data_IF_260302627430
#
_entry.id   IF_260302627430
#
_cell.length_a   1.000
_cell.length_b   1.000
_cell.length_c   1.000
_cell.angle_alpha   90.00
_cell.angle_beta   90.00
_cell.angle_gamma   90.00
#
_symmetry.space_group_name_H-M   'P 1'
#
loop_
_entity.id
_entity.type
_entity.pdbx_description
1 polymer ?
#
# COMPACT_ATOMS: atom_id res chain seq x y z
N UNK A 1 -7.29 -24.11 48.54
CA UNK A 1 -7.62 -24.72 47.13
C UNK A 1 -7.26 -23.54 46.42
N UNK A 2 -8.32 -21.96 46.70
CA UNK A 2 -8.32 -21.12 45.59
C UNK A 2 -7.03 -20.46 45.20
N UNK A 3 -6.21 -20.48 46.15
CA UNK A 3 -4.51 -19.70 45.80
C UNK A 3 -4.14 -20.53 45.35
N UNK A 4 -3.59 -21.55 45.25
CA UNK A 4 -3.47 -22.77 43.81
C UNK A 4 -3.63 -22.65 42.70
N UNK A 5 -5.48 -22.50 42.40
CA UNK A 5 -5.82 -22.19 41.84
C UNK A 5 -5.71 -20.95 40.81
N UNK A 6 -5.51 -20.25 41.45
CA UNK A 6 -5.13 -18.80 40.89
C UNK A 6 -4.06 -18.45 40.48
N UNK A 7 -2.71 -19.15 41.25
CA UNK A 7 -1.10 -19.49 40.72
C UNK A 7 -1.30 -20.41 39.39
N UNK A 8 -1.98 -21.40 39.14
CA UNK A 8 -2.34 -22.12 38.49
C UNK A 8 -2.39 -21.23 36.58
N UNK A 9 -3.85 -20.56 36.94
CA UNK A 9 -4.34 -20.11 36.05
C UNK A 9 -3.32 -18.38 35.80
N UNK A 10 -2.60 -17.70 36.69
CA UNK A 10 -1.61 -17.11 36.38
C UNK A 10 -0.72 -17.47 35.50
N UNK A 11 0.69 -18.93 35.81
CA UNK A 11 1.17 -19.26 35.04
C UNK A 11 0.73 -19.81 33.82
N UNK A 12 -0.23 -20.41 33.50
CA UNK A 12 -1.28 -20.37 32.54
C UNK A 12 -0.98 -19.62 31.37
N UNK A 13 -1.26 -17.95 31.70
CA UNK A 13 -1.79 -16.71 30.94
C UNK A 13 -0.41 -16.00 30.65
N UNK A 14 0.61 -16.44 31.50
CA UNK A 14 2.11 -15.66 30.96
C UNK A 14 2.77 -16.52 29.84
N UNK A 15 2.65 -18.30 29.97
CA UNK A 15 3.01 -19.47 28.79
C UNK A 15 1.99 -19.08 27.53
N UNK A 16 0.55 -18.99 27.63
CA UNK A 16 0.06 -18.16 26.24
C UNK A 16 0.29 -17.29 26.03
N UNK A 17 0.90 -16.30 27.00
CA UNK A 17 1.43 -14.58 26.20
C UNK A 17 2.77 -14.82 25.53
N UNK A 18 3.20 -15.89 26.50
CA UNK A 18 4.85 -16.11 25.52
C UNK A 18 4.88 -17.11 24.12
N UNK A 19 3.90 -18.33 24.52
CA UNK A 19 3.47 -18.19 23.07
C UNK A 19 3.33 -18.08 21.82
N UNK A 20 2.31 -16.92 21.90
CA UNK A 20 1.68 -15.99 20.87
C UNK A 20 3.03 -14.96 20.79
N UNK A 21 3.60 -14.44 21.64
CA UNK A 21 4.64 -13.35 21.27
C UNK A 21 5.93 -14.29 19.95
N UNK A 22 6.42 -15.28 21.01
CA UNK A 22 7.01 -16.40 19.79
C UNK A 22 6.22 -16.73 18.37
N UNK A 23 5.04 -16.95 18.37
CA UNK A 23 3.95 -16.98 17.18
C UNK A 23 4.14 -16.11 16.47
N UNK A 24 4.01 -15.03 16.92
CA UNK A 24 3.75 -13.42 16.32
C UNK A 24 5.17 -13.17 15.98
N UNK A 25 6.43 -13.69 16.52
CA UNK A 25 8.03 -12.98 15.97
C UNK A 25 7.92 -13.97 14.75
N UNK A 26 7.68 -15.27 14.54
CA UNK A 26 8.13 -16.19 13.22
C UNK A 26 7.05 -15.43 12.51
N UNK A 27 5.98 -15.13 12.79
CA UNK A 27 5.29 -14.81 11.79
C UNK A 27 5.70 -13.56 11.13
N UNK A 28 5.94 -12.54 12.08
CA UNK A 28 7.00 -11.48 10.97
C UNK A 28 7.92 -11.59 10.60
N UNK A 29 8.86 -12.56 11.22
CA UNK A 29 9.94 -12.59 10.55
C UNK A 29 10.34 -13.79 9.31
N UNK A 30 8.44 -14.26 8.77
CA UNK A 30 9.05 -14.37 7.74
C UNK A 30 7.89 -13.47 6.77
N UNK A 31 9.33 -12.79 6.03
CA UNK A 31 8.84 -11.80 5.25
C UNK A 31 9.36 -11.72 3.73
N UNK A 32 8.65 -11.23 2.75
CA UNK A 32 9.33 -10.81 1.22
C UNK A 32 10.55 -9.71 1.11
N UNK A 33 11.77 -10.38 1.11
CA UNK A 33 13.00 -8.92 1.23
C UNK A 33 12.45 -8.34 -0.43
N UNK A 34 12.99 -6.89 -0.09
CA UNK A 34 13.17 -6.21 -2.10
C UNK A 34 14.54 -7.15 -2.11
N UNK A 35 14.04 -6.65 -3.12
CA UNK A 35 15.93 -6.85 -4.29
C UNK A 35 16.19 -5.29 -4.25
N UNK A 36 17.56 -6.14 -4.63
CA UNK A 36 18.33 -4.44 -4.86
C UNK A 36 18.30 -3.80 -5.68
N UNK A 37 17.51 -2.43 -5.28
CA UNK A 37 17.44 -0.98 -6.94
C UNK A 37 18.12 0.17 -6.57
N UNK A 38 18.59 0.66 -7.68
CA UNK A 38 18.73 2.08 -7.12
C UNK A 38 18.00 3.21 -7.98
N UNK A 39 17.57 4.14 -7.43
CA UNK A 39 16.41 4.87 -8.11
C UNK A 39 17.04 6.04 -8.81
N UNK A 40 16.22 5.85 -9.70
CA UNK A 40 16.89 6.97 -11.04
C UNK A 40 16.38 8.37 -10.86
N UNK A 41 15.53 8.52 -10.25
CA UNK A 41 15.04 9.75 -9.05
C UNK A 41 16.49 10.68 -8.76
N UNK A 42 16.46 12.05 -9.17
CA UNK A 42 17.70 12.84 -8.47
C UNK A 42 17.50 13.42 -7.32
N UNK A 43 16.26 12.67 -6.29
CA UNK A 43 15.54 13.41 -5.38
C UNK A 43 15.27 11.54 -4.54
N UNK A 44 15.94 11.67 -3.58
CA UNK A 44 15.98 10.45 -2.70
C UNK A 44 16.12 10.77 -1.35
N UNK A 45 14.67 10.63 -0.36
CA UNK A 45 14.94 10.93 1.37
C UNK A 45 14.95 9.73 2.01
N UNK A 46 15.35 9.40 3.13
CA UNK A 46 14.69 7.81 3.82
C UNK A 46 15.03 8.11 5.65
N UNK A 47 13.69 8.88 5.85
CA UNK A 47 13.52 9.11 6.99
C UNK A 47 13.35 7.67 8.09
N UNK A 48 12.95 7.85 9.21
CA UNK A 48 12.48 6.71 10.23
C UNK A 48 11.34 6.44 10.24
N UNK A 49 10.52 7.44 9.46
CA UNK A 49 9.04 6.71 8.94
C UNK A 49 8.44 6.20 7.95
N UNK A 50 9.30 7.39 7.14
CA UNK A 50 9.05 7.03 5.22
C UNK A 50 10.24 7.17 4.63
N UNK A 51 9.92 6.65 3.02
CA UNK A 51 11.10 7.22 1.96
C UNK A 51 9.95 8.33 1.57
N UNK A 52 10.94 8.90 0.86
CA UNK A 52 10.55 10.11 -0.07
C UNK A 52 11.31 10.15 -1.32
N UNK A 53 10.79 9.61 -2.46
CA UNK A 53 10.96 9.73 -4.14
C UNK A 53 10.44 11.37 -4.83
N UNK A 54 11.13 11.42 -5.63
CA UNK A 54 11.29 13.02 -6.30
C UNK A 54 10.75 14.20 -5.85
N UNK A 55 10.48 15.22 -5.97
CA UNK A 55 10.50 16.44 -5.74
C UNK A 55 9.89 16.95 -4.60
N UNK A 56 10.27 17.16 -3.54
CA UNK A 56 8.99 17.43 -1.89
C UNK A 56 8.56 18.74 -2.08
N UNK A 57 8.93 19.39 -3.22
CA UNK A 57 8.74 21.11 -3.53
C UNK A 57 7.17 20.96 -4.04
N UNK A 58 6.79 19.52 -4.74
CA UNK A 58 5.61 19.35 -5.54
C UNK A 58 4.25 19.39 -4.97
N UNK A 59 3.36 20.09 -5.93
CA UNK A 59 2.26 19.91 -5.76
C UNK A 59 1.66 19.58 -5.39
N UNK A 60 1.55 17.99 -6.33
CA UNK A 60 1.03 17.02 -6.06
C UNK A 60 1.95 15.55 -5.37
N UNK A 61 1.16 14.90 -4.51
CA UNK A 61 1.64 13.91 -3.45
C UNK A 61 0.71 12.76 -3.17
N UNK A 62 1.93 11.83 -3.61
CA UNK A 62 1.48 10.35 -3.39
C UNK A 62 1.91 9.45 -2.46
N UNK A 63 0.72 9.14 -1.22
CA UNK A 63 1.48 8.73 -0.08
C UNK A 63 0.89 7.00 -0.20
N UNK A 64 2.32 6.07 -0.88
CA UNK A 64 1.96 4.52 -0.67
C UNK A 64 2.19 3.85 1.06
N UNK A 65 0.73 2.72 1.11
CA UNK A 65 1.50 1.90 1.98
C UNK A 65 1.64 0.57 1.47
N UNK A 66 2.67 -0.17 1.34
CA UNK A 66 3.41 -1.29 1.39
C UNK A 66 2.27 -2.81 1.74
N UNK A 67 2.12 -3.36 0.88
CA UNK A 67 1.78 -4.91 0.83
C UNK A 67 2.25 -5.83 2.50
N UNK A 68 1.24 -6.51 2.64
CA UNK A 68 1.39 -7.17 3.91
C UNK A 68 2.68 -8.13 3.84
N UNK A 69 3.74 -8.02 4.82
CA UNK A 69 5.44 -9.14 4.83
C UNK A 69 5.88 -9.21 3.56
N UNK A 70 6.02 -7.44 3.07
CA UNK A 70 6.88 -7.28 1.79
C UNK A 70 7.96 -6.02 2.81
N UNK A 71 8.98 -5.67 2.31
CA UNK A 71 9.69 -4.98 2.54
C UNK A 71 9.53 -4.04 2.05
N UNK A 72 9.20 -2.76 2.51
CA UNK A 72 8.88 -1.62 1.57
C UNK A 72 9.77 -1.12 0.53
N UNK A 73 11.06 -1.18 0.97
CA UNK A 73 11.67 -1.00 -0.29
C UNK A 73 11.75 -1.56 -1.49
N UNK A 74 10.80 -3.05 -1.80
CA UNK A 74 10.26 -3.35 -3.01
C UNK A 74 9.46 -2.56 -3.90
N UNK A 75 9.11 -1.44 -3.10
CA UNK A 75 8.18 -0.89 -4.32
C UNK A 75 8.97 0.51 -5.10
N UNK A 76 9.90 1.22 -4.39
CA UNK A 76 10.84 1.54 -4.72
C UNK A 76 10.64 1.89 -6.33
N UNK A 77 10.92 0.95 -7.07
CA UNK A 77 11.01 0.44 -8.43
C UNK A 77 9.65 1.63 -9.66
N UNK A 78 8.60 0.89 -8.94
CA UNK A 78 7.63 1.41 -9.01
C UNK A 78 7.24 2.76 -8.80
N UNK A 79 7.63 3.11 -7.72
CA UNK A 79 7.54 4.68 -7.09
C UNK A 79 8.20 5.68 -8.36
N UNK A 80 9.52 4.63 -8.40
CA UNK A 80 10.51 5.28 -9.05
C UNK A 80 9.51 5.88 -10.52
N UNK A 81 9.26 4.84 -11.16
CA UNK A 81 8.19 5.21 -12.45
C UNK A 81 7.65 6.68 -12.22
N UNK A 82 6.49 6.52 -11.27
CA UNK A 82 5.76 7.42 -10.72
C UNK A 82 6.42 8.74 -10.27
N UNK A 83 7.53 8.85 -9.83
CA UNK A 83 7.79 10.39 -9.13
C UNK A 83 8.33 10.95 -9.90
N UNK A 84 8.13 11.71 -11.32
CA UNK A 84 8.27 12.47 -12.43
C UNK A 84 8.69 14.18 -11.81
N UNK A 85 8.80 15.03 -12.86
CA UNK A 85 8.88 16.01 -11.95
C UNK A 85 7.98 16.98 -11.19
N UNK A 86 6.57 16.34 -11.37
CA UNK A 86 5.43 16.61 -10.85
C UNK A 86 4.99 16.16 -9.64
N UNK A 87 5.55 15.11 -9.01
CA UNK A 87 4.65 14.20 -8.31
C UNK A 87 5.85 13.95 -7.11
N UNK A 88 5.85 14.13 -6.16
CA UNK A 88 6.35 13.92 -4.99
C UNK A 88 5.47 12.20 -4.31
N UNK A 89 6.61 11.46 -4.42
CA UNK A 89 5.72 9.81 -3.67
C UNK A 89 6.79 9.53 -2.63
N UNK A 90 5.56 9.48 -1.19
CA UNK A 90 6.19 9.01 -0.06
C UNK A 90 5.52 7.60 0.14
N UNK A 91 6.27 6.62 0.31
CA UNK A 91 6.33 5.35 0.81
C UNK A 91 6.49 5.42 2.01
N UNK A 92 5.49 4.84 2.91
CA UNK A 92 5.59 4.62 4.22
C UNK A 92 6.12 3.38 5.17
N UNK A 93 6.53 3.41 5.96
CA UNK A 93 7.69 2.30 7.00
C UNK A 93 6.60 2.37 7.46
N UNK A 94 6.22 0.75 7.64
CA UNK A 94 5.19 0.32 8.21
C UNK A 94 5.46 -0.66 9.62
N UNK A 95 5.31 -0.83 11.08
CA UNK A 95 6.23 -1.65 11.74
C UNK A 95 5.70 -3.24 11.58
N UNK A 96 6.56 -4.28 11.65
CA UNK A 96 6.69 -5.45 11.14
C UNK A 96 6.09 -5.55 9.72
N UNK A 97 6.31 -4.92 8.53
CA UNK A 97 5.62 -5.14 7.31
C UNK A 97 4.35 -4.96 7.50
N UNK A 98 3.62 -4.65 7.88
CA UNK A 98 2.10 -4.76 8.74
C UNK A 98 1.47 -3.59 8.42
N UNK A 99 1.01 -2.46 7.54
CA UNK A 99 -0.01 -1.52 7.58
C UNK A 99 -0.95 -1.42 8.81
N UNK A 100 -1.69 -2.40 9.55
CA UNK A 100 -2.18 -1.87 10.00
C UNK A 100 -1.70 -1.89 11.51
N UNK A 101 -0.84 -1.28 11.65
CA UNK A 101 0.14 -1.18 12.87
C UNK A 101 0.12 0.43 12.29
N UNK A 102 -0.05 1.00 11.70
CA UNK A 102 0.06 2.91 11.39
C UNK A 102 -0.66 2.93 10.30
N UNK A 103 -1.85 2.76 10.96
CA UNK A 103 -2.99 3.27 9.73
C UNK A 103 -3.27 4.02 9.79
N UNK A 104 -2.61 5.63 10.64
CA UNK A 104 -2.73 6.75 10.29
C UNK A 104 -1.77 7.33 9.56
N UNK A 105 -0.49 6.93 9.07
CA UNK A 105 0.78 7.48 9.14
C UNK A 105 0.86 8.28 7.69
N UNK A 106 -0.27 8.30 7.34
CA UNK A 106 -1.04 9.50 6.20
C UNK A 106 -1.13 10.77 6.79
N UNK A 107 -1.64 10.80 7.87
CA UNK A 107 -1.75 12.47 8.21
C UNK A 107 -0.31 12.51 8.76
N UNK A 108 0.50 12.17 9.16
CA UNK A 108 1.91 12.75 9.64
C UNK A 108 3.09 12.70 8.22
N UNK A 109 2.60 12.18 7.37
CA UNK A 109 3.31 12.55 6.01
C UNK A 109 2.64 13.67 5.65
N UNK A 110 1.45 14.02 5.16
CA UNK A 110 0.94 15.07 5.02
C UNK A 110 0.99 16.47 5.67
N UNK A 111 1.16 16.16 7.07
CA UNK A 111 1.61 17.17 7.99
C UNK A 111 2.87 18.04 7.85
N UNK A 112 3.74 17.03 7.01
CA UNK A 112 5.25 17.01 6.88
C UNK A 112 5.56 17.56 5.81
N UNK A 113 4.60 17.77 4.90
CA UNK A 113 4.90 18.64 3.27
C UNK A 113 4.38 19.59 2.93
N UNK A 114 4.24 20.89 3.65
CA UNK A 114 3.55 22.02 3.45
C UNK A 114 3.36 22.44 2.09
N UNK A 115 4.47 21.85 1.09
CA UNK A 115 4.17 22.58 -0.52
C UNK A 115 3.54 21.37 -0.99
N UNK A 116 2.74 20.73 -1.03
CA UNK A 116 1.65 19.90 -1.68
C UNK A 116 0.47 20.01 -1.28
N UNK A 117 -0.48 20.31 -2.30
CA UNK A 117 -1.66 20.96 -2.63
C UNK A 117 -2.95 19.45 -2.50
N UNK A 118 -2.36 18.97 -3.21
CA UNK A 118 -3.25 17.48 -4.10
C UNK A 118 -2.71 16.52 -3.44
N UNK A 119 -3.39 15.46 -2.68
CA UNK A 119 -3.33 14.32 -2.17
C UNK A 119 -3.95 12.98 -2.52
N UNK A 120 -2.81 12.25 -3.18
CA UNK A 120 -3.26 10.97 -3.57
C UNK A 120 -2.58 9.77 -2.18
N UNK A 121 -3.70 9.10 -2.56
CA UNK A 121 -3.12 7.70 -1.44
C UNK A 121 -3.63 6.58 -1.45
N UNK A 122 -2.70 5.95 -1.81
CA UNK A 122 -2.47 4.27 -2.46
C UNK A 122 -1.71 3.01 -1.75
N UNK A 123 -2.27 2.00 -2.32
CA UNK A 123 -1.19 0.90 -1.49
C UNK A 123 -1.44 -0.55 -2.08
N UNK A 124 -0.65 -1.45 -2.56
CA UNK A 124 -1.07 -2.78 -2.63
C UNK A 124 -1.37 -3.74 -1.43
N UNK A 125 -2.53 -4.57 -2.16
CA UNK A 125 -2.80 -5.77 -0.74
C UNK A 125 -3.40 -5.55 0.50
N UNK A 126 -3.00 -5.62 1.68
CA UNK A 126 -3.17 -5.10 2.36
C UNK A 126 -3.11 -3.69 3.01
N UNK A 127 -1.95 -3.05 2.65
CA UNK A 127 -1.63 -1.83 2.10
C UNK A 127 -2.83 -0.66 1.82
N UNK A 128 -3.20 -1.55 0.34
CA UNK A 128 -4.28 -0.52 -0.17
C UNK A 128 -6.17 -1.06 0.72
N UNK A 129 -5.92 -2.21 1.26
CA UNK A 129 -6.96 -1.92 2.22
C UNK A 129 -6.82 -0.67 3.40
N UNK A 130 -5.77 -0.85 3.76
CA UNK A 130 -5.56 0.02 4.57
C UNK A 130 -5.75 1.10 4.63
N UNK A 131 -4.97 1.47 3.40
CA UNK A 131 -5.34 3.30 2.32
C UNK A 131 -6.92 3.45 2.79
N UNK A 132 -7.68 2.60 1.97
CA UNK A 132 -9.18 2.69 1.41
C UNK A 132 -9.57 2.79 2.75
N UNK A 133 -9.61 2.20 4.47
CA UNK A 133 -9.99 2.31 5.36
C UNK A 133 -9.63 3.63 5.63
N UNK A 134 -8.63 4.28 5.55
CA UNK A 134 -7.70 5.81 5.99
C UNK A 134 -8.66 6.30 5.12
N UNK A 135 -9.22 6.85 3.79
CA UNK A 135 -9.39 7.09 2.77
C UNK A 135 -11.48 7.25 3.30
N UNK A 136 -11.93 6.50 3.93
CA UNK A 136 -13.19 6.53 4.38
C UNK A 136 -13.53 7.14 5.14
N UNK A 137 -12.33 7.37 5.98
CA UNK A 137 -12.59 9.13 7.16
C UNK A 137 -12.12 10.05 6.75
N UNK A 138 -11.15 10.51 6.28
CA UNK A 138 -10.63 11.65 5.35
C UNK A 138 -10.95 11.72 3.59
N UNK A 139 -12.07 11.45 3.49
CA UNK A 139 -12.80 11.65 1.57
C UNK A 139 -12.35 12.91 1.69
N UNK A 140 -12.43 14.46 2.54
CA UNK A 140 -11.96 15.39 2.04
C UNK A 140 -10.73 16.00 2.04
N UNK A 141 -9.82 15.25 2.65
CA UNK A 141 -8.55 15.58 2.66
C UNK A 141 -7.56 14.97 1.48
N UNK A 142 -8.51 13.86 0.63
CA UNK A 142 -7.86 13.22 -0.47
C UNK A 142 -8.13 13.79 -1.80
N UNK A 143 -7.27 14.10 -3.28
CA UNK A 143 -8.39 14.21 -4.42
C UNK A 143 -8.49 12.97 -4.98
N UNK A 144 -8.20 11.34 -4.68
CA UNK A 144 -7.79 10.11 -4.91
C UNK A 144 -7.41 9.13 -4.18
N UNK A 145 -8.15 7.91 -4.43
CA UNK A 145 -7.46 6.51 -3.95
C UNK A 145 -6.76 5.69 -5.38
N UNK A 146 -5.93 4.87 -4.71
CA UNK A 146 -5.07 3.92 -5.77
C UNK A 146 -4.85 2.64 -5.18
N UNK A 147 -5.54 1.61 -5.53
CA UNK A 147 -5.72 -0.06 -4.98
C UNK A 147 -5.02 -0.76 -5.93
N UNK A 148 -3.83 -1.01 -5.69
CA UNK A 148 -2.88 -2.23 -6.36
C UNK A 148 -3.30 -3.75 -6.05
N UNK A 149 -3.91 -4.18 -6.75
CA UNK A 149 -4.69 -5.75 -5.88
C UNK A 149 -4.53 -6.14 -4.72
N UNK A 150 -5.93 -4.66 -4.53
CA UNK A 150 -6.26 -4.52 -3.34
C UNK A 150 -8.17 -4.17 -3.26
N UNK A 151 -8.69 -3.76 -2.73
CA UNK A 151 -10.35 -3.58 -2.58
C UNK A 151 -10.70 -2.97 -0.86
N UNK A 152 -11.69 -2.11 -0.95
CA UNK A 152 -11.87 -1.53 -0.09
C UNK A 152 -12.83 -2.65 1.16
N UNK A 153 -12.99 -2.21 2.38
CA UNK A 153 -14.02 -3.08 3.26
C UNK A 153 -15.03 -2.35 3.64
N UNK A 154 -14.63 -1.10 3.55
CA UNK A 154 -15.70 0.20 3.93
C UNK A 154 -16.40 0.96 2.50
N UNK A 155 -17.50 1.88 2.62
CA UNK A 155 -18.02 2.59 1.51
C UNK A 155 -17.14 3.53 0.98
N UNK A 156 -17.08 3.76 -0.04
CA UNK A 156 -16.10 5.14 -0.54
C UNK A 156 -17.29 5.92 -1.42
N UNK A 157 -17.74 6.94 -0.54
CA UNK A 157 -18.72 7.87 -1.68
C UNK A 157 -18.10 9.43 -1.72
N UNK A 158 -17.97 9.84 -3.24
CA UNK A 158 -17.44 10.92 -2.97
C UNK A 158 -15.76 11.39 -3.47
N UNK A 159 -14.97 10.06 -3.58
CA UNK A 159 -13.66 10.25 -3.73
C UNK A 159 -13.43 9.28 -4.96
N UNK A 160 -12.93 9.93 -6.03
CA UNK A 160 -12.27 8.87 -6.90
C UNK A 160 -11.29 7.72 -7.01
N UNK A 161 -11.60 6.77 -7.18
CA UNK A 161 -11.11 5.46 -7.16
C UNK A 161 -10.02 5.02 -8.23
N UNK A 162 -9.48 4.51 -8.19
CA UNK A 162 -8.39 3.53 -9.11
C UNK A 162 -8.29 2.50 -8.82
N UNK A 163 -8.74 1.23 -9.09
CA UNK A 163 -8.40 0.11 -9.10
C UNK A 163 -7.85 -0.93 -10.23
N UNK A 164 -5.96 -0.93 -10.42
CA UNK A 164 -5.45 -1.73 -10.88
C UNK A 164 -5.17 -3.30 -10.43
N UNK A 165 -5.43 -4.52 -10.87
CA UNK A 165 -5.08 -5.75 -10.78
C UNK A 165 -4.63 -6.37 -12.06
N UNK A 166 -3.40 -7.28 -11.89
CA UNK A 166 -3.06 -8.33 -12.80
C UNK A 166 -4.35 -9.41 -13.87
N UNK A 167 -4.19 -9.91 -14.51
CA UNK A 167 -5.55 -10.76 -15.32
C UNK A 167 -4.79 -11.85 -14.36
N UNK A 168 -3.22 -12.42 -13.89
CA UNK A 168 -2.28 -13.64 -13.54
C UNK A 168 -3.11 -13.21 -12.06
N UNK A 169 -3.39 -12.18 -11.54
CA UNK A 169 -3.25 -12.12 -9.99
C UNK A 169 -3.99 -13.76 -9.08
N UNK A 170 -3.60 -14.44 -8.44
CA UNK A 170 -3.71 -15.35 -8.27
C UNK A 170 -4.12 -15.52 -6.15
N UNK A 171 -3.32 -14.31 -6.03
CA UNK A 171 -3.79 -13.87 -4.49
C UNK A 171 -5.15 -13.01 -4.11
N UNK A 172 -5.39 -12.04 -5.09
CA UNK A 172 -6.72 -11.36 -4.90
C UNK A 172 -8.12 -12.37 -5.07
N UNK A 173 -8.79 -12.32 -3.82
CA UNK A 173 -9.91 -12.80 -3.79
C UNK A 173 -11.03 -12.03 -4.78
N UNK A 174 -11.25 -12.32 -5.85
CA UNK A 174 -12.33 -12.10 -6.92
C UNK A 174 -13.41 -11.61 -6.12
N UNK A 175 -13.80 -12.54 -5.55
CA UNK A 175 -15.38 -12.62 -4.58
C UNK A 175 -15.10 -11.78 -3.85
N UNK A 176 -13.99 -11.30 -3.16
CA UNK A 176 -13.91 -10.08 -1.97
C UNK A 176 -14.04 -9.09 -2.33
N UNK A 177 -13.33 -8.76 -4.07
CA UNK A 177 -12.71 -7.99 -4.67
C UNK A 177 -14.32 -6.86 -5.29
N UNK A 178 -14.85 -7.80 -5.74
CA UNK A 178 -16.42 -7.86 -6.14
C UNK A 178 -17.19 -7.45 -5.17
N UNK A 179 -17.04 -7.69 -4.20
CA UNK A 179 -17.65 -7.24 -2.92
C UNK A 179 -17.17 -5.81 -2.59
N UNK A 180 -15.96 -5.45 -2.55
CA UNK A 180 -15.60 -4.67 -2.25
C UNK A 180 -15.65 -3.43 -3.47
N UNK A 181 -15.75 -3.75 -4.39
CA UNK A 181 -15.38 -2.66 -5.24
C UNK A 181 -16.73 -1.66 -5.61
N UNK A 182 -18.22 -2.64 -5.39
CA UNK A 182 -19.84 -2.25 -5.04
C UNK A 182 -19.74 -1.40 -4.05
N UNK A 183 -18.81 -0.95 -3.41
CA UNK A 183 -18.78 -0.20 -2.31
C UNK A 183 -18.46 1.28 -2.88
N UNK A 184 -17.66 1.57 -3.78
CA UNK A 184 -17.29 2.84 -4.22
C UNK A 184 -17.77 3.52 -5.49
N UNK A 185 -18.59 4.43 -5.14
CA UNK A 185 -19.45 5.10 -6.15
C UNK A 185 -18.51 5.71 -7.44
N UNK A 186 -17.11 6.66 -7.66
CA UNK A 186 -16.54 6.79 -8.58
C UNK A 186 -15.20 5.89 -8.36
N UNK A 187 -15.63 4.72 -9.58
CA UNK A 187 -14.48 3.79 -9.81
C UNK A 187 -13.83 3.81 -11.80
N UNK A 188 -12.64 4.01 -11.27
CA UNK A 188 -11.85 3.36 -12.55
C UNK A 188 -10.98 1.99 -12.12
N UNK A 189 -11.41 0.98 -13.25
CA UNK A 189 -10.97 -0.16 -13.01
C UNK A 189 -9.98 -0.42 -14.05
N UNK A 190 -8.68 -1.23 -13.84
CA UNK A 190 -7.65 -1.40 -15.09
C UNK A 190 -7.50 -2.95 -14.57
N UNK A 191 -7.10 -3.19 -15.97
CA UNK A 191 -6.63 -4.95 -15.73
C UNK A 191 -5.22 -4.67 -16.61
N UNK A 192 -4.56 -5.63 -15.79
CA UNK A 192 -2.95 -5.41 -16.70
C UNK A 192 -3.01 -6.85 -16.90
N UNK A 193 -3.11 -6.80 -18.18
CA UNK A 193 -2.89 -8.22 -19.21
C UNK A 193 -1.44 -9.01 -19.18
N UNK A 194 -1.45 -10.39 -18.27
CA UNK A 194 -0.44 -11.01 -18.04
C UNK A 194 0.55 -10.65 -16.60
N UNK A 195 -0.44 -9.72 -16.21
CA UNK A 195 0.30 -9.24 -14.92
C UNK A 195 -0.25 -10.05 -13.46
N UNK A 196 0.81 -10.12 -12.18
CA UNK A 196 0.12 -10.96 -11.42
C UNK A 196 0.27 -9.84 -10.51
N UNK A 197 0.15 -10.71 -9.01
CA UNK A 197 -0.25 -9.88 -7.70
C UNK A 197 1.46 -9.24 -6.90
N UNK A 198 2.33 -10.45 -7.15
CA UNK A 198 3.58 -10.02 -6.93
C UNK A 198 4.51 -9.01 -7.17
N UNK A 199 3.95 -8.65 -8.62
CA UNK A 199 5.06 -8.07 -9.44
C UNK A 199 4.25 -6.40 -9.30
N UNK A 200 3.52 -5.84 -8.65
CA UNK A 200 3.46 -4.59 -7.89
C UNK A 200 4.97 -4.07 -7.21
N UNK A 201 5.49 -4.60 -6.95
CA UNK A 201 6.77 -4.87 -6.03
C UNK A 201 7.67 -5.55 -6.28
N UNK A 202 9.40 -5.29 -6.09
CA UNK A 202 10.47 -6.25 -6.64
C UNK A 202 10.76 -7.27 -5.03
N UNK A 203 9.97 -8.03 -5.28
CA UNK A 203 10.23 -8.97 -4.41
C UNK A 203 10.29 -10.58 -4.29
N UNK A 204 9.88 -10.57 -5.59
CA UNK A 204 10.07 -12.59 -6.09
C UNK A 204 7.99 -12.46 -6.37
N UNK A 205 8.19 -13.60 -6.72
CA UNK A 205 6.81 -14.49 -6.26
C UNK A 205 5.99 -14.48 -5.22
N UNK A 206 4.91 -14.60 -4.85
CA UNK A 206 4.81 -14.48 -3.57
C UNK A 206 3.41 -16.28 -3.81
N UNK A 207 4.24 -16.50 -2.97
CA UNK A 207 3.59 -18.10 -2.67
C UNK A 207 2.06 -18.27 -2.56
N UNK A 208 1.41 -18.89 -3.89
CA UNK A 208 0.17 -19.00 -4.15
C UNK A 208 -0.07 -18.11 -4.98
N UNK A 209 0.55 -17.30 -5.60
CA UNK A 209 0.18 -16.11 -7.20
C UNK A 209 -0.24 -17.07 -8.04
N UNK A 210 -0.42 -16.35 -9.37
CA UNK A 210 -0.66 -16.59 -10.66
C UNK A 210 1.25 -16.31 -11.27
N UNK A 211 1.74 -16.90 -12.66
CA UNK A 211 2.63 -16.64 -13.02
C UNK A 211 2.30 -15.85 -13.98
N UNK A 212 3.32 -14.42 -14.24
CA UNK A 212 2.86 -13.55 -14.71
C UNK A 212 3.27 -14.05 -16.47
N UNK A 213 2.74 -13.52 -17.50
CA UNK A 213 3.08 -13.60 -18.92
C UNK A 213 3.93 -12.03 -19.38
N UNK A 214 3.97 -11.10 -18.50
CA UNK A 214 4.91 -10.09 -18.91
C UNK A 214 5.98 -9.91 -17.83
N UNK A 215 7.11 -9.17 -18.32
CA UNK A 215 7.95 -8.52 -17.44
C UNK A 215 7.47 -7.69 -15.99
N UNK A 216 8.15 -8.08 -15.23
CA UNK A 216 7.75 -6.51 -13.68
C UNK A 216 8.38 -5.64 -14.27
N UNK A 217 9.00 -5.24 -15.30
CA UNK A 217 9.18 -3.89 -15.06
C UNK A 217 7.62 -3.19 -16.10
N UNK A 218 7.07 -3.95 -17.27
CA UNK A 218 6.31 -3.94 -18.17
C UNK A 218 4.61 -3.85 -17.27
N UNK A 219 4.82 -4.48 -16.35
CA UNK A 219 3.84 -4.03 -15.37
C UNK A 219 4.12 -2.70 -14.38
N UNK A 220 5.30 -2.41 -13.92
CA UNK A 220 5.41 -1.33 -12.94
C UNK A 220 4.91 -0.17 -14.04
N UNK A 221 5.89 -0.24 -15.16
CA UNK A 221 5.54 1.25 -16.12
C UNK A 221 4.00 1.23 -16.44
N UNK A 222 3.27 0.22 -17.07
CA UNK A 222 1.46 0.48 -16.99
C UNK A 222 0.91 0.71 -16.38
N UNK A 223 1.28 0.12 -14.52
CA UNK A 223 0.65 0.82 -13.26
C UNK A 223 0.86 2.41 -13.19
N UNK A 224 2.30 2.90 -13.31
CA UNK A 224 2.75 4.16 -13.32
C UNK A 224 2.02 5.09 -14.74
N UNK A 225 1.81 4.78 -15.75
CA UNK A 225 0.82 5.37 -16.74
C UNK A 225 -0.62 5.51 -16.15
N UNK A 226 -1.32 4.18 -15.74
CA UNK A 226 -2.52 4.16 -14.95
C UNK A 226 -2.68 5.68 -13.69
N UNK A 227 -1.52 5.60 -12.97
CA UNK A 227 -1.46 6.34 -11.74
C UNK A 227 -1.37 7.69 -12.06
N UNK A 228 -0.80 8.05 -13.29
CA UNK A 228 -0.42 9.42 -13.82
C UNK A 228 -1.69 9.80 -14.31
N UNK A 229 -2.24 9.47 -15.04
CA UNK A 229 -3.41 9.74 -16.10
C UNK A 229 -4.32 9.66 -14.93
N UNK A 230 -4.49 8.91 -14.01
CA UNK A 230 -5.40 9.27 -13.18
C UNK A 230 -5.41 10.82 -11.98
N UNK A 231 -4.65 11.23 -11.70
CA UNK A 231 -4.08 12.10 -11.13
C UNK A 231 -4.31 13.48 -12.20
N UNK A 232 -3.64 13.51 -13.64
CA UNK A 232 -4.34 14.38 -14.34
C UNK A 232 -5.61 14.27 -14.74
N UNK A 233 -6.31 13.62 -14.64
CA UNK A 233 -7.75 13.68 -14.76
C UNK A 233 -8.61 14.19 -12.93
N UNK A 234 -8.13 14.17 -12.24
CA UNK A 234 -8.84 14.68 -11.43
C UNK A 234 -7.67 15.20 -9.88
N UNK A 235 -6.63 15.74 -10.50
CA UNK A 235 -5.62 17.08 -9.87
C UNK A 235 -5.97 18.72 -10.50
N UNK A 236 -6.99 18.60 -11.52
CA UNK A 236 -7.29 20.00 -12.16
C UNK A 236 -8.85 20.03 -11.65
N UNK A 237 -9.27 20.84 -10.76
CA UNK A 237 -10.50 21.32 -10.60
C UNK A 237 -10.44 22.40 -9.86
N UNK A 238 -9.58 23.13 -10.05
CA UNK A 238 -10.03 24.85 -10.08
C UNK A 238 -9.94 25.39 -11.41
N UNK A 239 -11.44 25.68 -11.48
CA UNK A 239 -11.55 26.58 -12.40
C UNK A 239 -11.95 27.39 -12.05
#
# INVERSE_FOLDING_TARGET
MKKRNLIRAAVTAVLCVALLNVAFRNYVADYYPARSYEPETEWFEETEDYIILGNPGSTCGFIFYPGGKVEETAYIPLLDAICGADVCCVLVKVPYRLAIFSPNAATEVMSSLDSVEHWYLGGHSLGGTVSASYASKHEGELDGLVLLGSYPTRTLDGLPVLSVYGSEDGILSRGSYARGIARVEDLTERVIDGGNHSYFGDYGLQKGDGTATIPVQEQWQETADYILNFFADHGDTTE
#
